data_IF_147427059155
#
_entry.id   IF_147427059155
#
_cell.length_a   1.000
_cell.length_b   1.000
_cell.length_c   1.000
_cell.angle_alpha   90.00
_cell.angle_beta   90.00
_cell.angle_gamma   90.00
#
_symmetry.space_group_name_H-M   'P 1'
#
loop_
_entity.id
_entity.type
_entity.pdbx_description
1 polymer ?
#
# COMPACT_ATOMS: atom_id res chain seq x y z
N UNK A 1 59.21 3.58 4.47
CA UNK A 1 59.38 4.83 5.22
C UNK A 1 57.84 5.34 5.46
N UNK A 2 56.97 5.06 6.17
CA UNK A 2 56.05 6.03 6.96
C UNK A 2 54.44 5.98 5.64
N UNK A 3 53.91 4.82 6.84
CA UNK A 3 52.03 4.75 6.31
C UNK A 3 51.65 5.86 7.05
N UNK A 4 50.59 6.26 6.23
CA UNK A 4 49.64 7.42 7.03
C UNK A 4 49.58 7.52 8.18
N UNK A 5 48.67 8.59 8.76
CA UNK A 5 48.13 9.17 9.73
C UNK A 5 47.06 9.91 8.83
N UNK A 6 45.79 9.30 9.29
CA UNK A 6 44.44 8.89 9.54
C UNK A 6 43.39 9.89 9.88
N UNK A 7 42.32 9.91 8.86
CA UNK A 7 41.15 10.28 9.27
C UNK A 7 41.03 11.36 10.39
N UNK A 8 41.03 12.38 10.11
CA UNK A 8 40.41 13.11 11.23
C UNK A 8 38.73 13.55 11.53
N UNK A 9 38.26 12.10 12.08
CA UNK A 9 37.08 12.72 12.78
C UNK A 9 37.33 13.27 13.91
N UNK A 10 36.82 14.72 13.90
CA UNK A 10 36.88 15.33 15.08
C UNK A 10 35.91 14.67 16.11
N UNK A 11 35.92 13.94 16.92
CA UNK A 11 35.36 13.37 17.95
C UNK A 11 35.26 14.49 19.09
N UNK A 12 34.24 15.30 19.37
CA UNK A 12 34.18 15.91 20.50
C UNK A 12 34.18 15.54 21.96
N UNK A 13 35.20 15.47 22.86
CA UNK A 13 35.23 16.03 23.82
C UNK A 13 34.29 15.29 24.97
N UNK A 14 34.95 14.26 25.94
CA UNK A 14 33.77 13.58 27.20
C UNK A 14 32.67 14.31 27.71
N UNK A 15 32.04 13.40 27.77
CA UNK A 15 30.15 13.12 28.89
C UNK A 15 29.37 13.99 28.59
N UNK A 16 30.10 15.14 27.92
CA UNK A 16 28.70 16.07 27.26
C UNK A 16 28.64 15.64 25.88
N UNK A 17 29.63 15.43 25.01
CA UNK A 17 29.53 15.09 23.76
C UNK A 17 28.58 14.02 24.00
N UNK A 18 28.58 12.83 24.55
CA UNK A 18 27.00 11.62 24.59
C UNK A 18 26.13 12.23 24.72
N UNK A 19 25.86 12.77 25.82
CA UNK A 19 24.48 13.66 25.84
C UNK A 19 24.08 14.50 24.78
N UNK A 20 24.62 14.93 23.86
CA UNK A 20 24.26 15.96 22.72
C UNK A 20 24.55 14.76 21.37
N UNK A 21 25.28 13.79 21.29
CA UNK A 21 25.04 12.88 20.04
C UNK A 21 23.57 12.35 20.41
N UNK A 22 22.98 11.32 21.91
CA UNK A 22 22.06 10.85 21.77
C UNK A 22 21.05 11.64 21.54
N UNK A 23 21.19 13.29 21.96
CA UNK A 23 20.14 13.69 21.60
C UNK A 23 20.06 13.97 20.05
N UNK A 24 20.79 14.63 19.26
CA UNK A 24 21.28 14.51 17.61
C UNK A 24 20.62 13.18 17.00
N UNK A 25 21.36 11.97 17.62
CA UNK A 25 20.61 10.76 16.81
C UNK A 25 18.83 10.76 17.38
N UNK A 26 18.32 11.02 18.47
CA UNK A 26 17.30 10.94 18.69
C UNK A 26 16.18 11.52 18.05
N UNK A 27 16.91 12.93 18.22
CA UNK A 27 16.19 13.77 16.89
C UNK A 27 16.34 13.24 15.45
N UNK A 28 17.38 13.14 15.01
CA UNK A 28 16.99 11.95 13.71
C UNK A 28 15.94 10.84 13.38
N UNK A 29 16.64 10.30 14.28
CA UNK A 29 15.25 9.21 14.16
C UNK A 29 13.56 9.40 14.61
N UNK A 30 13.42 10.41 15.46
CA UNK A 30 12.22 10.90 15.43
C UNK A 30 11.34 11.24 14.37
N UNK A 31 12.76 12.32 13.65
CA UNK A 31 12.19 12.65 12.45
C UNK A 31 12.22 12.01 11.32
N UNK A 32 12.59 10.98 11.39
CA UNK A 32 12.97 10.08 10.08
C UNK A 32 11.20 9.09 10.54
N UNK A 33 11.38 8.83 11.70
CA UNK A 33 10.18 8.43 12.06
C UNK A 33 8.81 8.87 11.95
N UNK A 34 8.82 9.99 12.13
CA UNK A 34 7.75 11.39 11.29
C UNK A 34 7.45 10.98 9.90
N UNK A 35 8.32 11.68 9.39
CA UNK A 35 8.00 11.38 8.06
C UNK A 35 7.83 10.49 6.98
N UNK A 36 8.15 9.39 7.81
CA UNK A 36 7.79 7.93 7.14
C UNK A 36 6.39 7.58 7.84
N UNK A 37 5.80 7.98 8.93
CA UNK A 37 4.88 7.08 9.68
C UNK A 37 3.81 8.11 8.70
N UNK A 38 3.85 9.25 9.00
CA UNK A 38 2.71 10.11 8.38
C UNK A 38 1.94 10.02 7.19
N UNK A 39 2.66 9.43 5.92
CA UNK A 39 2.47 9.23 4.76
C UNK A 39 1.92 7.53 4.48
N UNK A 40 2.53 7.31 5.35
CA UNK A 40 1.90 5.67 5.49
C UNK A 40 0.05 5.61 5.94
N UNK A 41 -0.06 6.09 7.45
CA UNK A 41 -0.91 5.92 7.67
C UNK A 41 -2.44 7.03 6.70
N UNK A 42 -1.46 7.76 6.02
CA UNK A 42 -2.83 8.38 4.92
C UNK A 42 -2.71 7.31 3.77
N UNK A 43 -1.81 7.05 3.32
CA UNK A 43 -2.48 5.50 2.58
C UNK A 43 -3.01 4.49 2.79
N UNK A 44 -2.89 4.09 3.94
CA UNK A 44 -3.69 3.04 4.63
C UNK A 44 -5.10 3.17 4.73
N UNK A 45 -5.56 4.97 5.51
CA UNK A 45 -6.57 5.63 5.41
C UNK A 45 -7.52 5.45 4.00
N UNK A 46 -6.64 5.67 3.18
CA UNK A 46 -7.39 6.23 1.53
C UNK A 46 -7.73 4.86 0.94
N UNK A 47 -6.65 3.78 1.17
CA UNK A 47 -7.33 2.48 0.95
C UNK A 47 -8.42 1.76 2.04
N UNK A 48 -8.48 2.17 3.06
CA UNK A 48 -9.79 1.68 3.34
C UNK A 48 -10.64 2.12 3.17
N UNK A 49 -10.73 3.64 2.87
CA UNK A 49 -12.32 4.54 2.55
C UNK A 49 -12.60 3.97 1.14
N UNK A 50 -11.48 3.63 0.31
CA UNK A 50 -11.68 3.47 -0.98
C UNK A 50 -12.65 2.03 -1.18
N UNK A 51 -12.21 1.07 -0.09
CA UNK A 51 -12.79 -0.10 0.36
C UNK A 51 -14.12 -0.24 0.73
N UNK A 52 -14.31 0.54 1.92
CA UNK A 52 -15.31 1.03 2.40
C UNK A 52 -16.83 1.77 1.53
N UNK A 53 -16.28 1.97 0.58
CA UNK A 53 -17.46 2.59 -0.64
C UNK A 53 -17.99 1.46 -1.53
N UNK A 54 -17.39 0.35 -1.41
CA UNK A 54 -17.56 -0.79 -2.54
C UNK A 54 -19.15 -0.87 -2.06
N UNK A 55 -19.96 -0.97 -2.99
CA UNK A 55 -21.41 -1.31 -2.62
C UNK A 55 -22.01 -2.33 -3.81
N UNK A 56 -22.96 -3.23 -3.28
CA UNK A 56 -23.75 -3.84 -4.00
C UNK A 56 -23.81 -3.93 -5.58
N UNK A 57 -23.47 -4.10 -6.77
CA UNK A 57 -24.27 -3.85 -7.77
C UNK A 57 -22.24 -3.03 -8.44
N UNK A 58 -21.41 -3.04 -7.72
CA UNK A 58 -19.75 -2.45 -8.39
C UNK A 58 -19.29 -3.45 -9.02
N UNK A 59 -18.78 -2.76 -10.06
CA UNK A 59 -17.63 -4.09 -10.95
C UNK A 59 -16.10 -3.65 -10.12
N UNK A 60 -15.75 -5.05 -9.78
CA UNK A 60 -14.36 -4.70 -8.60
C UNK A 60 -13.22 -5.39 -9.36
N UNK A 61 -11.93 -5.05 -9.24
CA UNK A 61 -10.82 -5.84 -9.82
C UNK A 61 -10.39 -6.37 -8.42
N UNK A 62 -9.85 -7.48 -8.17
CA UNK A 62 -9.66 -8.29 -7.22
C UNK A 62 -7.83 -8.35 -7.49
N UNK A 63 -7.33 -8.42 -6.58
CA UNK A 63 -5.81 -8.34 -6.37
C UNK A 63 -5.41 -9.82 -7.22
N UNK A 64 -5.65 -10.60 -7.64
CA UNK A 64 -5.44 -11.74 -8.36
C UNK A 64 -5.38 -11.14 -9.83
N UNK A 65 -5.97 -10.10 -10.09
CA UNK A 65 -6.60 -9.43 -11.63
C UNK A 65 -7.45 -10.06 -12.20
N UNK A 66 -8.47 -10.54 -11.44
CA UNK A 66 -9.80 -11.20 -11.75
C UNK A 66 -10.54 -9.95 -11.74
N UNK A 67 -11.72 -9.80 -12.48
CA UNK A 67 -12.63 -8.85 -12.47
C UNK A 67 -13.89 -10.10 -12.14
N UNK A 68 -15.07 -9.03 -10.87
CA UNK A 68 -16.28 -9.53 -11.09
C UNK A 68 -17.21 -8.79 -10.25
N UNK A 69 -18.75 -8.94 -10.49
CA UNK A 69 -19.71 -8.33 -9.90
C UNK A 69 -20.16 -8.05 -8.59
N UNK A 70 -20.46 -7.27 -7.79
CA UNK A 70 -20.52 -7.32 -6.33
C UNK A 70 -22.03 -7.60 -5.96
N UNK A 71 -22.30 -8.75 -5.33
CA UNK A 71 -23.63 -9.41 -5.61
C UNK A 71 -24.08 -9.39 -4.31
N UNK A 72 -23.21 -9.24 -2.84
CA UNK A 72 -23.51 -9.36 -1.62
C UNK A 72 -22.63 -8.86 -0.72
N UNK A 73 -22.47 -8.07 0.46
CA UNK A 73 -21.23 -7.69 1.47
C UNK A 73 -21.99 -8.40 2.68
N UNK A 74 -21.42 -8.66 3.12
CA UNK A 74 -21.18 -9.27 4.71
C UNK A 74 -19.82 -8.90 5.62
N UNK A 75 -20.07 -7.92 6.38
CA UNK A 75 -19.34 -7.29 6.75
C UNK A 75 -17.98 -6.95 6.02
N UNK A 76 -16.77 -7.37 6.48
CA UNK A 76 -15.25 -7.42 6.08
C UNK A 76 -14.99 -8.40 4.47
N UNK A 77 -16.58 -9.23 4.49
CA UNK A 77 -16.49 -10.17 3.27
C UNK A 77 -17.20 -9.66 2.41
N UNK A 78 -17.03 -9.57 1.26
CA UNK A 78 -17.61 -8.77 -0.49
C UNK A 78 -18.08 -10.62 -0.92
N UNK A 79 -19.13 -10.76 -1.81
CA UNK A 79 -19.23 -11.81 -2.34
C UNK A 79 -19.46 -11.36 -4.05
N UNK A 80 -18.48 -11.61 -4.73
CA UNK A 80 -18.28 -11.71 -5.93
C UNK A 80 -18.61 -12.31 -6.56
N UNK A 81 -19.19 -12.26 -7.74
CA UNK A 81 -19.64 -13.08 -8.76
C UNK A 81 -18.73 -12.54 -9.79
N UNK A 82 -18.07 -14.04 -10.63
CA UNK A 82 -17.30 -13.95 -11.43
C UNK A 82 -17.11 -14.93 -12.66
N UNK A 83 -17.17 -14.43 -13.47
CA UNK A 83 -17.02 -14.67 -15.37
C UNK A 83 -18.31 -14.55 -15.71
N UNK A 84 -18.52 -14.41 -17.29
CA UNK A 84 -19.49 -14.09 -18.04
C UNK A 84 -20.58 -15.82 -18.24
N UNK A 85 -20.83 -16.66 -17.27
CA UNK A 85 -22.44 -17.74 -16.54
C UNK A 85 -22.27 -17.02 -15.03
N UNK A 86 -23.14 -16.12 -14.58
CA UNK A 86 -23.66 -16.05 -13.19
C UNK A 86 -23.44 -16.94 -12.11
N UNK A 87 -22.83 -18.31 -12.64
CA UNK A 87 -23.07 -19.13 -11.53
C UNK A 87 -21.86 -19.65 -10.39
N UNK A 88 -20.92 -18.62 -10.29
CA UNK A 88 -19.94 -18.65 -9.41
C UNK A 88 -19.70 -17.45 -8.59
N UNK A 89 -20.11 -17.79 -7.27
CA UNK A 89 -20.32 -17.21 -6.33
C UNK A 89 -18.87 -16.94 -5.72
N UNK A 90 -18.02 -15.90 -5.30
CA UNK A 90 -16.72 -16.51 -4.36
C UNK A 90 -16.73 -15.45 -3.38
N UNK A 91 -17.16 -15.76 -2.08
CA UNK A 91 -16.61 -15.15 -0.98
C UNK A 91 -14.99 -14.24 -1.18
N UNK A 92 -15.00 -13.37 -0.87
CA UNK A 92 -13.74 -12.37 -0.93
C UNK A 92 -13.05 -11.62 0.21
N UNK A 93 -12.17 -11.28 0.79
CA UNK A 93 -12.01 -9.98 1.52
C UNK A 93 -11.77 -8.81 1.20
N UNK A 94 -12.57 -8.15 1.63
CA UNK A 94 -13.07 -6.70 1.22
C UNK A 94 -11.14 -6.02 0.57
N UNK A 95 -10.78 -6.12 1.75
CA UNK A 95 -9.16 -6.19 1.24
C UNK A 95 -8.02 -6.94 0.14
N UNK A 96 -8.67 -7.65 -0.53
CA UNK A 96 -8.72 -8.11 -1.35
C UNK A 96 -8.78 -7.48 -2.80
N UNK A 97 -9.90 -6.25 -2.72
CA UNK A 97 -9.95 -5.47 -4.01
C UNK A 97 -9.39 -3.90 -4.25
N UNK A 98 -8.80 -4.15 -5.26
CA UNK A 98 -7.35 -2.98 -5.84
C UNK A 98 -8.27 -1.69 -6.03
N UNK A 99 -9.23 -2.02 -6.94
CA UNK A 99 -10.49 -1.19 -7.18
C UNK A 99 -11.36 -1.52 -8.07
N UNK A 100 -12.52 -0.19 -8.23
CA UNK A 100 -13.54 -0.11 -8.57
C UNK A 100 -13.05 -0.31 -10.63
N UNK A 101 -13.56 -1.18 -11.06
CA UNK A 101 -12.99 -1.25 -12.27
C UNK A 101 -13.92 -2.04 -13.13
N UNK A 102 -14.21 -1.67 -13.91
CA UNK A 102 -15.24 -2.36 -15.41
C UNK A 102 -14.40 -3.15 -16.53
N UNK A 103 -14.62 -4.16 -16.29
CA UNK A 103 -13.62 -5.05 -17.53
C UNK A 103 -13.83 -4.50 -19.15
N UNK A 104 -12.90 -3.49 -19.09
CA UNK A 104 -13.19 -3.42 -20.70
C UNK A 104 -13.03 -4.44 -21.65
N UNK A 105 -13.55 -5.08 -22.05
CA UNK A 105 -13.86 -6.10 -22.44
C UNK A 105 -13.97 -5.87 -24.32
N UNK A 106 -13.95 -4.78 -24.70
CA UNK A 106 -13.98 -3.91 -26.16
C UNK A 106 -12.82 -4.88 -27.05
N UNK A 107 -13.07 -6.10 -27.41
CA UNK A 107 -12.36 -6.27 -28.28
C UNK A 107 -12.27 -5.32 -29.43
N UNK A 108 -11.39 -4.63 -29.65
CA UNK A 108 -11.39 -4.06 -30.88
C UNK A 108 -10.90 -5.13 -31.82
N UNK A 109 -11.46 -6.32 -32.46
CA UNK A 109 -11.13 -6.86 -33.35
C UNK A 109 -10.70 -5.94 -34.33
N UNK A 110 -9.12 -6.36 -34.35
CA UNK A 110 -8.29 -6.26 -35.37
C UNK A 110 -8.99 -7.08 -36.36
N UNK A 111 -9.89 -6.30 -37.30
CA UNK A 111 -10.08 -7.03 -38.63
C UNK A 111 -8.68 -7.70 -39.02
N UNK A 112 -8.16 -8.64 -39.33
CA UNK A 112 -7.53 -9.68 -40.44
C UNK A 112 -7.25 -8.81 -41.39
N UNK A 113 -6.40 -7.99 -41.71
CA UNK A 113 -6.06 -7.55 -43.42
C UNK A 113 -4.35 -8.08 -43.20
#
# INVERSE_FOLDING_TARGET
MNFLPLLEAGTGAGGSGIMYSLLLYGALFAFMWFVLIRPQKKRQKETEALQNSIAVGDSVLLSAGIYGKVVDTVNDIVIVELGTNKSVRVPVQRAGIISKAEPDLSIVKSEEE
#
